data_IF_836367810226
#
_entry.id   IF_836367810226
#
_cell.length_a   1.000
_cell.length_b   1.000
_cell.length_c   1.000
_cell.angle_alpha   90.00
_cell.angle_beta   90.00
_cell.angle_gamma   90.00
#
_symmetry.space_group_name_H-M   'P 1'
#
loop_
_entity.id
_entity.type
_entity.pdbx_description
1 polymer ?
#
# COMPACT_ATOMS: atom_id res chain seq x y z
N UNK A 1 12.00 7.88 18.88
CA UNK A 1 10.98 7.11 17.42
C UNK A 1 9.72 7.12 16.84
N UNK A 2 8.94 7.59 16.42
CA UNK A 2 7.56 8.22 16.22
C UNK A 2 7.09 7.49 14.92
N UNK A 3 7.31 5.88 15.22
CA UNK A 3 7.18 5.49 14.01
C UNK A 3 6.01 4.18 14.61
N UNK A 4 4.99 3.88 13.53
CA UNK A 4 3.49 3.01 13.89
C UNK A 4 4.54 1.56 12.83
N UNK A 5 4.67 0.37 13.54
CA UNK A 5 4.92 -0.36 12.94
C UNK A 5 3.76 -1.72 12.79
N UNK A 6 3.52 -1.85 11.85
CA UNK A 6 2.61 -3.65 11.39
C UNK A 6 3.43 -4.36 10.90
N UNK A 7 3.62 -5.47 11.83
CA UNK A 7 3.74 -7.03 10.65
C UNK A 7 3.45 -7.52 10.25
N UNK A 8 3.89 -8.24 9.18
CA UNK A 8 3.10 -8.64 8.30
C UNK A 8 2.15 -10.26 8.55
N UNK A 9 2.37 -10.66 10.15
CA UNK A 9 1.93 -12.04 10.39
C UNK A 9 0.94 -11.39 11.42
N UNK A 10 0.17 -10.49 11.74
CA UNK A 10 -1.35 -10.08 12.37
C UNK A 10 -1.76 -9.40 11.90
N UNK A 11 -3.21 -9.39 11.48
CA UNK A 11 -4.11 -8.44 10.83
C UNK A 11 -4.18 -7.04 11.52
N UNK A 12 -4.53 -5.53 11.51
CA UNK A 12 -4.90 -4.93 12.47
C UNK A 12 -6.23 -5.16 12.57
N UNK A 13 -6.92 -4.98 14.05
CA UNK A 13 -8.33 -5.14 14.10
C UNK A 13 -8.72 -3.75 14.13
N UNK A 14 -9.95 -3.83 14.03
CA UNK A 14 -10.65 -2.49 13.92
C UNK A 14 -11.79 -2.24 14.46
N UNK A 15 -11.53 -1.19 15.61
CA UNK A 15 -12.07 -0.99 17.24
C UNK A 15 -13.20 -0.09 16.48
N UNK A 16 -13.28 0.74 15.59
CA UNK A 16 -14.25 1.64 14.80
C UNK A 16 -13.81 2.81 13.91
N UNK A 17 -14.81 2.97 13.11
CA UNK A 17 -14.34 4.25 12.40
C UNK A 17 -15.62 4.94 11.83
N UNK A 18 -15.47 6.08 11.14
CA UNK A 18 -16.46 6.73 10.55
C UNK A 18 -16.09 8.04 10.23
N UNK A 19 -17.11 9.22 9.49
CA UNK A 19 -17.24 10.22 9.41
C UNK A 19 -17.87 11.05 10.80
N UNK A 20 -16.91 12.35 10.98
CA UNK A 20 -17.28 13.16 12.60
C UNK A 20 -17.46 14.57 11.97
N UNK A 21 -18.88 15.01 11.96
CA UNK A 21 -18.93 16.73 11.56
C UNK A 21 -18.97 17.32 13.16
N UNK A 22 -18.30 18.17 13.54
CA UNK A 22 -18.87 19.52 14.34
C UNK A 22 -19.13 20.31 14.52
N UNK A 23 -20.83 19.62 15.25
CA UNK A 23 -22.30 20.31 15.77
C UNK A 23 -21.57 21.67 16.01
N UNK A 24 -20.80 21.84 17.01
CA UNK A 24 -20.42 22.63 17.88
C UNK A 24 -18.82 23.04 18.33
N UNK A 25 -18.47 23.93 18.36
CA UNK A 25 -16.58 23.84 18.99
C UNK A 25 -16.25 23.22 20.25
N UNK A 26 -15.46 22.12 20.44
CA UNK A 26 -15.28 21.41 21.35
C UNK A 26 -13.56 21.29 21.23
N UNK A 27 -13.28 20.78 22.29
CA UNK A 27 -11.86 20.70 22.56
C UNK A 27 -11.41 19.02 22.47
N UNK A 28 -10.73 18.34 21.87
CA UNK A 28 -10.41 16.90 21.28
C UNK A 28 -10.28 16.16 22.68
N UNK A 29 -10.65 15.11 22.99
CA UNK A 29 -11.03 14.25 23.91
C UNK A 29 -9.16 14.20 24.65
N UNK A 30 -9.64 14.03 25.90
CA UNK A 30 -8.05 13.72 27.02
C UNK A 30 -8.26 12.63 27.29
N UNK A 31 -7.61 11.43 26.75
CA UNK A 31 -7.25 9.96 27.02
C UNK A 31 -6.02 9.72 26.51
N UNK A 32 -5.86 8.13 27.38
CA UNK A 32 -4.74 7.30 26.88
C UNK A 32 -5.77 6.25 26.22
N UNK A 33 -5.53 6.09 25.22
CA UNK A 33 -6.39 4.31 24.72
C UNK A 33 -5.50 3.49 24.13
N UNK A 34 -6.18 2.02 23.70
CA UNK A 34 -5.22 1.16 23.81
C UNK A 34 -5.43 0.49 22.59
N UNK A 35 -5.68 1.49 21.53
CA UNK A 35 -5.68 1.68 20.01
C UNK A 35 -4.81 2.83 19.23
N UNK A 36 -4.58 3.00 17.87
CA UNK A 36 -4.16 3.87 17.21
C UNK A 36 -5.53 4.86 16.64
N UNK A 37 -5.45 5.65 16.74
CA UNK A 37 -5.85 6.63 15.86
C UNK A 37 -5.59 7.18 14.37
N UNK A 38 -5.77 6.82 13.45
CA UNK A 38 -6.04 7.59 12.17
C UNK A 38 -7.14 8.63 11.85
N UNK A 39 -6.68 9.66 11.93
CA UNK A 39 -7.40 10.85 11.65
C UNK A 39 -7.14 11.64 10.22
N UNK A 40 -7.76 11.55 9.75
CA UNK A 40 -8.05 12.53 8.24
C UNK A 40 -9.09 13.78 8.01
N UNK A 41 -8.36 14.96 8.02
CA UNK A 41 -9.20 15.91 8.29
C UNK A 41 -9.67 16.40 6.51
N UNK A 42 -11.27 16.24 6.03
CA UNK A 42 -11.95 16.70 5.27
C UNK A 42 -12.11 18.39 4.99
N UNK A 43 -12.70 18.68 5.96
CA UNK A 43 -12.70 20.34 6.19
C UNK A 43 -12.70 20.95 7.63
N UNK A 44 -11.73 22.21 7.96
CA UNK A 44 -11.08 22.97 8.85
C UNK A 44 -10.26 22.17 9.38
N UNK A 45 -9.82 21.96 10.59
CA UNK A 45 -8.33 21.52 11.42
C UNK A 45 -9.20 21.43 12.89
N UNK A 46 -8.32 20.47 12.87
CA UNK A 46 -8.22 19.48 14.14
C UNK A 46 -6.73 20.16 14.98
N UNK A 47 -6.90 20.17 16.73
CA UNK A 47 -6.10 20.27 17.11
C UNK A 47 -5.69 19.08 18.28
N UNK A 48 -4.84 18.84 18.38
CA UNK A 48 -4.04 17.65 19.01
C UNK A 48 -2.99 17.24 19.54
N UNK A 49 -2.53 17.54 20.57
CA UNK A 49 -1.33 16.94 21.84
C UNK A 49 -1.43 15.48 22.26
N UNK A 50 -0.13 15.04 21.26
CA UNK A 50 0.21 13.59 21.56
C UNK A 50 1.35 13.30 22.86
N UNK A 51 1.77 12.98 23.96
CA UNK A 51 2.57 13.24 24.60
C UNK A 51 3.02 15.20 24.55
N UNK A 52 4.30 15.43 24.31
CA UNK A 52 4.25 16.96 24.52
C UNK A 52 4.73 17.25 22.84
N UNK A 53 4.19 17.17 22.12
CA UNK A 53 3.92 17.63 20.59
C UNK A 53 2.67 17.58 20.14
N UNK A 54 2.70 19.10 19.83
CA UNK A 54 1.09 19.64 19.35
C UNK A 54 1.16 19.29 18.21
N UNK A 55 0.32 19.24 17.26
CA UNK A 55 -0.68 18.29 16.16
C UNK A 55 -1.66 19.64 15.67
N UNK A 56 -1.46 20.38 14.54
CA UNK A 56 -2.65 20.88 14.02
C UNK A 56 -2.81 20.55 12.22
N UNK A 57 -3.85 20.01 12.25
CA UNK A 57 -3.94 18.77 10.92
C UNK A 57 -4.73 19.67 10.43
N UNK A 58 -4.68 20.24 9.49
CA UNK A 58 -5.90 21.15 8.25
C UNK A 58 -6.31 20.05 7.36
N UNK A 59 -7.24 20.26 6.68
CA UNK A 59 -8.26 20.00 5.45
C UNK A 59 -6.95 19.12 4.66
N UNK A 60 -7.02 18.11 3.86
CA UNK A 60 -6.14 17.25 3.48
C UNK A 60 -4.92 16.59 4.03
N UNK A 61 -4.66 17.22 5.25
CA UNK A 61 -3.66 16.03 5.67
C UNK A 61 -4.43 14.94 7.04
N UNK A 62 -3.71 14.34 7.14
CA UNK A 62 -3.39 12.85 8.08
C UNK A 62 -2.53 12.71 9.31
N UNK A 63 -3.16 12.42 10.47
CA UNK A 63 -2.53 12.35 11.73
C UNK A 63 -2.81 10.75 11.96
N UNK A 64 -1.63 10.02 12.68
CA UNK A 64 -2.21 8.53 13.19
C UNK A 64 -1.43 8.98 14.49
N UNK A 65 -2.21 8.84 15.49
CA UNK A 65 -2.19 8.82 17.70
C UNK A 65 -1.87 7.36 17.86
N UNK A 66 -0.72 7.11 18.49
CA UNK A 66 -0.41 5.20 18.91
C UNK A 66 -1.23 5.40 20.26
N UNK A 67 -1.13 3.98 20.06
CA UNK A 67 -2.04 3.38 21.57
C UNK A 67 -0.86 3.60 22.65
N UNK A 68 -1.61 3.65 23.80
CA UNK A 68 -0.93 3.90 24.97
C UNK A 68 0.22 4.73 25.27
N UNK A 69 -0.44 5.83 24.60
CA UNK A 69 0.15 7.38 24.63
C UNK A 69 -0.94 8.10 24.53
N UNK A 70 -0.47 9.13 25.61
CA UNK A 70 -1.88 10.51 25.94
C UNK A 70 -1.91 11.13 25.16
N UNK A 71 -3.15 11.84 24.96
CA UNK A 71 -3.37 12.49 23.86
C UNK A 71 -4.72 13.59 24.39
N UNK A 72 -4.44 14.64 23.94
CA UNK A 72 -5.77 15.76 24.46
C UNK A 72 -5.80 17.00 23.23
N UNK A 73 -6.56 17.94 23.43
CA UNK A 73 -6.71 19.44 22.80
C UNK A 73 -6.35 20.29 23.92
N UNK A 74 -5.09 21.19 23.22
CA UNK A 74 -5.20 22.49 23.97
C UNK A 74 -6.21 23.49 23.74
N UNK A 75 -6.37 23.57 22.53
CA UNK A 75 -7.28 24.50 21.10
C UNK A 75 -8.53 23.87 20.39
N UNK A 76 -9.69 24.40 20.70
CA UNK A 76 -11.20 24.51 20.10
C UNK A 76 -11.16 24.45 18.55
N UNK A 77 -11.70 23.03 18.48
CA UNK A 77 -11.90 22.76 17.12
C UNK A 77 -12.94 23.62 16.55
N UNK A 78 -12.81 23.82 15.38
CA UNK A 78 -14.56 24.41 15.07
C UNK A 78 -15.50 24.13 14.54
N UNK A 79 -16.77 24.53 15.12
CA UNK A 79 -18.03 24.52 14.38
C UNK A 79 -17.92 23.96 12.97
N UNK A 80 -18.37 22.95 12.15
CA UNK A 80 -18.13 22.18 10.62
C UNK A 80 -16.92 22.04 10.45
N UNK A 81 -16.14 21.41 11.69
CA UNK A 81 -14.93 20.94 10.78
C UNK A 81 -15.29 19.51 10.94
N UNK A 82 -15.34 18.42 9.60
CA UNK A 82 -15.27 17.54 8.84
C UNK A 82 -13.94 16.59 9.12
N UNK A 83 -14.48 15.32 9.78
CA UNK A 83 -13.04 14.59 9.76
C UNK A 83 -13.38 12.99 9.58
N UNK A 84 -12.47 12.04 8.77
CA UNK A 84 -12.38 10.81 9.09
C UNK A 84 -11.45 10.56 10.15
N UNK A 85 -12.07 9.28 10.85
CA UNK A 85 -11.16 8.42 12.27
C UNK A 85 -11.59 7.02 11.85
N UNK A 86 -10.38 6.36 11.93
CA UNK A 86 -10.01 4.61 12.04
C UNK A 86 -9.27 4.68 13.08
N UNK A 87 -10.06 3.87 14.32
CA UNK A 87 -9.75 3.15 15.41
C UNK A 87 -8.81 2.08 15.27
N UNK A 88 -7.60 1.33 15.56
CA UNK A 88 -7.56 0.24 15.49
C UNK A 88 -6.23 -0.32 16.26
N UNK A 89 -6.68 -1.93 16.21
CA UNK A 89 -5.14 -2.03 17.23
C UNK A 89 -4.28 -2.77 16.30
N UNK A 90 -2.75 -2.73 16.89
CA UNK A 90 -1.95 -3.82 16.45
C UNK A 90 -1.82 -4.23 17.11
N UNK A 91 -1.77 -6.14 16.83
CA UNK A 91 -1.10 -7.10 18.48
C UNK A 91 0.49 -6.97 18.04
N UNK A 92 0.89 -6.81 19.21
CA UNK A 92 2.53 -6.72 19.40
C UNK A 92 2.82 -8.00 19.75
N UNK A 93 1.83 -9.52 19.35
CA UNK A 93 2.45 -10.61 20.30
C UNK A 93 2.34 -11.08 18.76
N UNK A 94 3.51 -11.27 17.75
CA UNK A 94 3.85 -12.11 16.87
C UNK A 94 5.10 -12.47 17.15
N UNK A 95 5.24 -13.47 18.15
CA UNK A 95 6.25 -14.89 18.21
C UNK A 95 6.12 -16.13 17.69
N UNK A 96 5.18 -16.06 16.62
CA UNK A 96 4.75 -17.49 16.00
C UNK A 96 6.00 -17.71 14.61
N UNK A 97 6.98 -18.09 15.08
CA UNK A 97 7.77 -18.39 14.00
C UNK A 97 7.37 -19.57 12.89
N UNK A 98 6.98 -19.98 12.15
CA UNK A 98 6.24 -20.86 11.04
C UNK A 98 7.34 -22.03 11.30
N UNK A 99 6.86 -23.09 11.81
CA UNK A 99 7.63 -24.46 11.81
C UNK A 99 7.41 -24.96 10.16
N UNK A 100 8.62 -24.98 9.32
CA UNK A 100 8.94 -25.36 8.04
C UNK A 100 9.97 -26.80 8.61
N UNK A 101 9.70 -27.81 8.47
CA UNK A 101 10.67 -28.99 8.43
C UNK A 101 11.90 -28.67 6.91
N UNK A 102 13.35 -29.45 7.20
CA UNK A 102 14.26 -28.62 6.70
C UNK A 102 14.36 -28.85 5.70
N UNK A 103 13.33 -28.80 4.66
CA UNK A 103 13.22 -28.88 3.12
C UNK A 103 12.99 -27.42 2.27
N UNK A 104 14.57 -26.59 1.90
CA UNK A 104 13.95 -25.47 0.90
C UNK A 104 13.48 -25.89 -0.73
N UNK A 105 12.05 -25.86 -0.79
CA UNK A 105 11.68 -26.27 -2.18
C UNK A 105 12.65 -25.45 -2.96
N UNK A 106 12.58 -25.75 -4.14
CA UNK A 106 13.45 -24.74 -5.11
C UNK A 106 12.32 -23.36 -5.51
N UNK A 107 12.13 -22.29 -5.50
CA UNK A 107 11.38 -21.15 -5.41
C UNK A 107 10.17 -21.17 -4.58
N UNK A 108 10.34 -21.44 -2.78
CA UNK A 108 8.98 -20.91 -2.30
C UNK A 108 9.16 -19.91 -2.30
N UNK A 109 8.30 -19.11 -1.95
CA UNK A 109 8.22 -18.09 -1.13
C UNK A 109 8.53 -17.62 0.05
N UNK A 110 9.71 -17.30 0.95
CA UNK A 110 10.12 -17.47 2.50
C UNK A 110 9.22 -16.36 3.03
N UNK A 111 7.98 -17.33 3.63
CA UNK A 111 6.93 -16.35 4.58
C UNK A 111 7.50 -16.05 5.55
N UNK A 112 8.98 -16.54 6.18
CA UNK A 112 9.30 -16.05 7.07
C UNK A 112 10.41 -14.68 7.39
N UNK A 113 10.74 -14.41 6.34
CA UNK A 113 11.53 -12.92 5.86
C UNK A 113 9.88 -12.02 7.14
N UNK A 114 10.44 -11.52 7.63
CA UNK A 114 9.35 -10.60 8.71
C UNK A 114 9.51 -9.16 7.65
N UNK A 115 8.14 -9.11 6.93
CA UNK A 115 8.04 -7.76 6.05
C UNK A 115 7.44 -6.64 7.04
N UNK A 116 7.97 -5.92 7.79
CA UNK A 116 7.49 -4.53 8.50
C UNK A 116 6.89 -3.21 7.29
N UNK A 117 5.61 -2.98 7.56
CA UNK A 117 5.23 -1.77 7.18
C UNK A 117 5.20 -0.56 8.14
N UNK A 118 6.13 0.51 7.65
CA UNK A 118 5.69 1.64 8.87
C UNK A 118 4.90 2.60 8.18
N UNK A 119 4.06 3.09 9.46
CA UNK A 119 2.80 3.94 8.61
C UNK A 119 3.50 5.64 9.16
N UNK A 120 3.35 6.31 8.66
CA UNK A 120 3.88 7.86 8.59
C UNK A 120 2.66 7.99 10.11
N UNK A 121 3.93 8.91 10.75
CA UNK A 121 2.80 9.68 11.99
C UNK A 121 2.00 10.83 11.38
N UNK A 122 2.66 12.25 10.34
CA UNK A 122 1.50 13.02 9.82
C UNK A 122 1.90 12.87 8.42
N UNK A 123 0.88 13.28 7.26
CA UNK A 123 1.14 13.72 6.06
C UNK A 123 0.42 14.60 5.88
N UNK A 124 1.59 16.03 5.23
CA UNK A 124 0.84 16.95 4.58
C UNK A 124 -0.11 16.89 3.51
N UNK A 125 0.23 16.15 2.28
CA UNK A 125 -0.65 15.73 1.12
C UNK A 125 -1.17 14.36 1.30
N UNK A 126 -2.23 14.29 1.52
CA UNK A 126 -2.61 12.96 0.99
C UNK A 126 -3.26 12.85 -0.31
N UNK A 127 -2.90 11.70 -0.61
CA UNK A 127 -3.11 11.77 -2.54
C UNK A 127 -4.75 11.32 -2.46
N UNK A 128 -5.57 11.73 -3.83
CA UNK A 128 -6.54 11.58 -3.77
C UNK A 128 -7.12 10.25 -3.82
N UNK A 129 -6.21 8.99 -4.95
CA UNK A 129 -6.49 8.36 -4.34
C UNK A 129 -6.70 7.29 -3.23
N UNK A 130 -5.53 8.08 -2.31
CA UNK A 130 -6.20 7.14 -0.72
C UNK A 130 -7.25 7.62 -0.19
N UNK A 131 -7.26 9.13 -0.54
CA UNK A 131 -8.56 9.82 0.23
C UNK A 131 -10.01 8.55 -0.49
N UNK A 132 -9.96 8.63 -1.71
CA UNK A 132 -10.81 7.43 -2.41
C UNK A 132 -10.85 5.93 -1.56
N UNK A 133 -9.83 5.90 -1.66
CA UNK A 133 -9.93 4.16 -0.81
C UNK A 133 -10.46 4.38 0.33
N UNK A 134 -10.01 5.29 1.72
CA UNK A 134 -10.58 5.41 2.88
C UNK A 134 -11.69 6.01 2.78
N UNK A 135 -12.66 6.55 2.09
CA UNK A 135 -14.02 6.71 2.03
C UNK A 135 -14.82 5.69 1.67
N UNK A 136 -13.98 4.67 0.29
CA UNK A 136 -14.43 3.35 0.22
C UNK A 136 -14.51 2.51 1.12
N UNK A 137 -13.43 2.57 2.25
CA UNK A 137 -13.55 1.94 3.08
C UNK A 137 -14.53 2.21 4.57
N UNK A 138 -14.71 3.17 5.02
CA UNK A 138 -15.78 3.87 5.57
C UNK A 138 -17.16 3.14 4.96
N UNK A 139 -17.64 3.11 3.92
CA UNK A 139 -18.85 2.82 3.21
C UNK A 139 -18.64 1.92 3.67
N UNK A 140 -17.82 0.80 3.21
CA UNK A 140 -17.73 -0.66 3.50
C UNK A 140 -18.37 -1.11 4.79
N UNK A 141 -17.71 -0.36 5.91
CA UNK A 141 -17.67 -0.34 7.84
C UNK A 141 -19.37 -0.21 7.93
N UNK A 142 -19.90 0.85 7.41
CA UNK A 142 -21.04 1.18 7.30
C UNK A 142 -22.58 0.09 6.48
N UNK A 143 -21.54 -0.67 5.55
CA UNK A 143 -22.66 -1.21 5.28
C UNK A 143 -23.47 -2.21 5.54
N UNK A 144 -24.38 -2.97 5.31
CA UNK A 144 -25.26 -3.80 5.63
C UNK A 144 -24.39 -5.11 5.36
N UNK A 145 -23.51 -5.05 4.91
CA UNK A 145 -22.62 -6.47 4.33
C UNK A 145 -22.87 -7.68 5.21
N UNK A 146 -23.57 -9.17 5.06
CA UNK A 146 -23.13 -10.19 5.90
C UNK A 146 -22.44 -10.58 6.81
N UNK A 147 -21.33 -10.55 5.36
CA UNK A 147 -19.54 -11.07 5.44
C UNK A 147 -18.90 -10.03 6.09
N UNK A 148 -19.17 -8.51 6.48
CA UNK A 148 -18.35 -7.95 6.75
C UNK A 148 -17.42 -8.31 8.16
N UNK A 149 -17.99 -8.62 8.85
CA UNK A 149 -17.14 -8.71 10.04
C UNK A 149 -15.66 -9.75 9.96
N UNK A 150 -15.55 -11.18 8.62
CA UNK A 150 -14.89 -11.51 8.65
C UNK A 150 -13.78 -10.76 7.47
N UNK A 151 -13.91 -9.64 6.53
CA UNK A 151 -13.22 -8.81 5.65
C UNK A 151 -12.90 -7.35 6.21
N UNK A 152 -13.79 -7.16 7.16
CA UNK A 152 -13.18 -5.51 7.55
C UNK A 152 -11.51 -5.14 7.92
N UNK A 153 -10.98 -6.43 8.67
CA UNK A 153 -9.92 -6.29 9.20
C UNK A 153 -8.89 -6.73 8.05
N UNK A 154 -9.25 -7.28 6.68
CA UNK A 154 -8.43 -7.27 6.01
C UNK A 154 -8.65 -6.65 4.92
N UNK A 155 -9.58 -5.31 4.99
CA UNK A 155 -9.30 -4.89 4.01
C UNK A 155 -8.64 -3.13 4.68
N UNK A 156 -9.03 -3.45 6.21
CA UNK A 156 -8.20 -2.29 6.68
C UNK A 156 -6.75 -2.61 6.79
N UNK A 157 -6.42 -3.50 6.62
CA UNK A 157 -4.72 -3.95 6.57
C UNK A 157 -4.29 -3.63 5.09
N UNK A 158 -5.41 -3.75 4.11
CA UNK A 158 -4.96 -3.72 2.42
C UNK A 158 -4.85 -1.75 2.65
N UNK A 159 -5.64 -1.06 3.46
CA UNK A 159 -5.80 0.43 3.94
C UNK A 159 -4.62 0.81 4.22
N UNK A 160 -4.25 0.02 5.19
CA UNK A 160 -2.93 0.83 5.98
C UNK A 160 -1.68 0.63 4.97
N UNK A 161 -1.61 -0.41 4.03
CA UNK A 161 -0.40 -0.79 3.53
C UNK A 161 -0.57 0.36 2.45
N UNK A 162 -1.76 0.41 1.68
CA UNK A 162 -1.38 1.51 0.67
C UNK A 162 -0.50 2.87 1.16
N UNK A 163 -1.63 3.16 2.31
CA UNK A 163 -0.94 4.50 3.00
C UNK A 163 0.78 3.91 3.12
N UNK A 164 0.82 2.84 3.72
CA UNK A 164 2.58 2.63 3.99
C UNK A 164 3.01 2.88 2.75
N UNK A 165 2.71 2.15 1.54
CA UNK A 165 3.54 2.21 -0.22
C UNK A 165 3.74 4.19 -0.11
N UNK A 166 2.32 4.41 0.13
CA UNK A 166 2.28 5.96 -0.26
C UNK A 166 3.37 7.12 0.03
N UNK A 167 3.47 6.60 1.31
CA UNK A 167 4.45 7.54 2.43
C UNK A 167 5.63 7.11 2.60
N UNK A 168 5.95 5.68 2.43
CA UNK A 168 7.32 5.35 2.61
C UNK A 168 8.15 5.58 0.69
N UNK A 169 7.18 6.48 0.31
CA UNK A 169 7.30 7.62 -0.80
C UNK A 169 8.32 5.95 -1.67
N UNK A 170 7.77 5.35 -2.58
CA UNK A 170 8.75 4.58 -2.93
C UNK A 170 10.10 5.53 -3.08
N UNK A 171 10.79 5.48 -1.93
CA UNK A 171 11.32 6.09 -1.37
C UNK A 171 12.84 5.91 -2.60
N UNK A 172 13.53 6.98 -2.92
CA UNK A 172 14.77 6.88 -3.35
C UNK A 172 15.65 6.14 -3.62
N UNK A 173 15.43 4.47 -3.07
CA UNK A 173 15.67 3.80 -2.79
C UNK A 173 15.58 2.71 -3.56
N UNK A 174 14.02 3.20 -4.75
CA UNK A 174 14.18 1.96 -5.57
C UNK A 174 15.26 2.42 -6.49
N UNK A 175 16.30 1.28 -7.11
CA UNK A 175 17.05 0.89 -7.70
C UNK A 175 16.68 1.51 -9.28
N UNK A 176 17.45 1.73 -10.10
CA UNK A 176 17.34 2.07 -11.68
C UNK A 176 16.76 0.79 -12.25
N UNK A 177 17.03 -0.42 -11.89
CA UNK A 177 16.73 -1.53 -11.92
C UNK A 177 15.03 -1.69 -11.46
N UNK A 178 14.73 -1.90 -10.84
CA UNK A 178 13.56 -1.62 -9.91
C UNK A 178 12.37 -0.82 -10.24
N UNK A 179 12.62 0.60 -10.70
CA UNK A 179 12.60 1.52 -11.63
C UNK A 179 12.12 1.02 -12.92
N UNK A 180 13.25 0.21 -13.68
CA UNK A 180 12.58 -0.53 -14.80
C UNK A 180 12.33 -1.52 -15.22
N UNK A 181 11.87 -2.88 -13.85
CA UNK A 181 10.93 -3.81 -13.34
C UNK A 181 9.75 -3.27 -13.54
N UNK A 182 9.20 -2.06 -13.14
CA UNK A 182 8.02 -1.24 -12.70
C UNK A 182 7.83 -1.25 -14.51
N UNK A 183 8.42 -0.14 -14.46
CA UNK A 183 8.06 0.39 -15.95
C UNK A 183 7.90 -1.30 -17.34
N UNK A 184 8.72 -1.93 -16.95
CA UNK A 184 8.40 -3.16 -17.98
C UNK A 184 6.89 -4.19 -17.66
N UNK A 185 6.50 -4.08 -16.62
CA UNK A 185 5.23 -4.82 -16.09
C UNK A 185 4.24 -4.22 -16.14
N UNK A 186 4.35 -2.15 -16.16
CA UNK A 186 3.17 -1.68 -16.23
C UNK A 186 2.68 -1.73 -17.81
N UNK A 187 3.94 -1.84 -18.90
CA UNK A 187 3.79 -2.28 -20.30
C UNK A 187 3.70 -3.68 -20.75
N UNK A 188 3.28 -4.76 -20.13
CA UNK A 188 3.21 -6.08 -21.00
C UNK A 188 2.98 -6.34 -22.03
N UNK A 189 1.79 -5.44 -22.83
CA UNK A 189 1.26 -5.58 -23.68
C UNK A 189 1.57 -4.25 -24.93
N UNK A 190 3.13 -4.34 -24.52
CA UNK A 190 3.78 -3.54 -25.24
C UNK A 190 4.99 -4.22 -26.30
N UNK A 191 5.11 -4.29 -27.30
CA UNK A 191 6.66 -5.31 -27.84
C UNK A 191 7.98 -4.30 -26.83
N UNK A 192 8.97 -5.23 -26.47
CA UNK A 192 9.83 -4.59 -25.91
C UNK A 192 10.91 -4.22 -27.05
N UNK A 193 11.49 -2.48 -26.33
CA UNK A 193 11.33 -1.74 -27.08
C UNK A 193 12.71 -1.18 -26.48
N UNK A 194 14.24 -1.37 -26.62
CA UNK A 194 14.94 -0.42 -26.10
C UNK A 194 15.11 0.90 -26.14
N UNK A 195 14.68 1.87 -27.10
CA UNK A 195 14.68 3.41 -27.52
C UNK A 195 13.74 3.41 -26.43
N UNK A 196 12.23 3.08 -26.31
CA UNK A 196 11.19 3.64 -25.69
C UNK A 196 11.81 3.65 -24.18
N UNK A 197 12.74 2.67 -23.59
CA UNK A 197 13.07 2.65 -21.83
C UNK A 197 14.39 3.45 -22.22
N UNK A 198 15.13 4.32 -23.02
CA UNK A 198 16.21 5.46 -23.00
C UNK A 198 15.15 6.55 -22.92
N UNK A 199 14.11 6.19 -23.53
CA UNK A 199 13.55 8.03 -23.65
C UNK A 199 12.69 8.20 -22.62
N UNK A 200 12.15 7.32 -21.63
CA UNK A 200 11.36 7.06 -20.65
C UNK A 200 12.45 7.40 -19.33
N UNK A 201 13.32 6.80 -19.10
CA UNK A 201 14.43 7.57 -18.27
C UNK A 201 15.81 8.16 -18.75
N UNK A 202 15.67 8.90 -20.17
CA UNK A 202 16.85 9.68 -19.71
C UNK A 202 18.23 8.97 -19.86
N UNK A 203 18.46 7.26 -20.07
CA UNK A 203 19.65 7.16 -20.21
C UNK A 203 19.84 6.36 -20.83
N UNK A 204 21.31 5.91 -21.18
CA UNK A 204 21.44 5.16 -21.96
C UNK A 204 21.21 3.54 -22.09
N UNK A 205 20.45 3.05 -23.22
CA UNK A 205 19.82 1.40 -22.86
C UNK A 205 21.52 0.49 -22.34
N UNK A 206 22.84 0.88 -22.91
CA UNK A 206 23.85 -0.26 -22.97
C UNK A 206 24.14 0.14 -21.48
N UNK A 207 23.74 1.38 -20.45
CA UNK A 207 24.60 1.43 -19.29
C UNK A 207 23.61 0.69 -18.39
N UNK A 208 21.82 1.17 -18.35
CA UNK A 208 20.79 0.63 -18.04
C UNK A 208 20.69 -0.64 -18.28
N UNK A 209 21.07 -1.93 -19.36
CA UNK A 209 21.31 -2.77 -19.39
C UNK A 209 22.03 -3.74 -18.60
N UNK A 210 23.46 -3.52 -18.29
CA UNK A 210 24.61 -3.52 -17.93
C UNK A 210 23.95 -3.71 -16.11
N UNK A 211 23.90 -2.40 -15.79
CA UNK A 211 23.23 -2.05 -14.24
C UNK A 211 22.16 -3.43 -13.69
N UNK A 212 21.40 -3.71 -14.50
CA UNK A 212 19.87 -4.14 -14.51
C UNK A 212 20.45 -5.69 -14.64
N UNK A 213 21.30 -6.35 -15.56
CA UNK A 213 21.88 -7.53 -15.23
C UNK A 213 22.38 -8.08 -14.48
N UNK A 214 23.35 -7.05 -13.81
CA UNK A 214 24.21 -7.19 -12.46
C UNK A 214 23.28 -7.01 -11.50
N UNK A 215 21.78 -6.40 -11.29
CA UNK A 215 21.34 -6.34 -10.04
C UNK A 215 20.13 -7.58 -10.18
N UNK A 216 19.92 -7.96 -11.20
CA UNK A 216 18.58 -8.61 -11.46
C UNK A 216 19.02 -10.13 -11.91
N UNK A 217 20.42 -10.35 -12.05
CA UNK A 217 21.01 -11.35 -12.87
C UNK A 217 20.54 -12.07 -14.30
N UNK A 218 19.17 -11.56 -14.72
CA UNK A 218 18.39 -11.02 -16.16
C UNK A 218 19.06 -10.31 -17.13
N UNK A 219 18.34 -10.49 -18.44
CA UNK A 219 18.50 -9.12 -19.41
C UNK A 219 16.82 -8.32 -19.08
N UNK A 220 16.84 -7.36 -19.38
CA UNK A 220 15.74 -7.05 -19.21
C UNK A 220 14.54 -7.00 -20.34
N UNK A 221 15.24 -7.52 -21.42
CA UNK A 221 14.30 -8.49 -21.87
C UNK A 221 13.58 -10.22 -21.61
N UNK A 222 14.47 -10.57 -21.15
CA UNK A 222 13.88 -11.63 -20.43
C UNK A 222 12.88 -11.52 -19.46
N UNK A 223 13.52 -10.64 -18.59
CA UNK A 223 12.55 -10.25 -17.08
C UNK A 223 11.08 -9.16 -17.86
N UNK A 224 11.29 -8.92 -18.77
CA UNK A 224 9.71 -8.45 -19.43
C UNK A 224 8.62 -10.00 -19.97
N UNK A 225 9.99 -10.58 -20.69
CA UNK A 225 9.05 -12.07 -21.55
C UNK A 225 8.66 -12.39 -20.09
N UNK A 226 9.35 -12.82 -18.84
CA UNK A 226 9.04 -13.65 -18.13
C UNK A 226 7.33 -13.15 -17.22
N UNK A 227 7.43 -11.60 -17.07
CA UNK A 227 6.45 -10.86 -16.56
C UNK A 227 4.73 -11.75 -17.60
N UNK A 228 5.21 -11.34 -18.67
CA UNK A 228 4.34 -11.64 -20.13
C UNK A 228 3.75 -13.12 -19.61
N UNK A 229 4.62 -14.59 -19.27
CA UNK A 229 4.20 -15.58 -19.20
C UNK A 229 3.62 -15.82 -18.13
N UNK A 230 4.07 -15.03 -17.04
CA UNK A 230 3.08 -15.31 -15.75
C UNK A 230 1.63 -14.41 -15.89
N UNK A 231 1.25 -13.55 -16.63
CA UNK A 231 0.48 -12.95 -16.93
C UNK A 231 -0.50 -13.78 -17.48
N UNK A 232 0.32 -14.45 -18.91
CA UNK A 232 -0.45 -15.21 -19.70
C UNK A 232 -1.23 -16.71 -18.86
N UNK A 233 -0.32 -17.24 -18.37
CA UNK A 233 -0.63 -18.13 -17.05
C UNK A 233 -1.97 -18.18 -16.38
N UNK A 234 -1.52 -16.88 -15.91
CA UNK A 234 -3.24 -16.29 -14.89
C UNK A 234 -4.40 -16.03 -16.08
N UNK A 235 -4.24 -15.70 -17.36
CA UNK A 235 -5.40 -15.42 -18.33
C UNK A 235 -5.74 -16.96 -18.61
N UNK A 236 -4.89 -17.98 -19.20
CA UNK A 236 -5.28 -19.40 -19.42
C UNK A 236 -6.38 -19.81 -18.14
N UNK A 237 -5.83 -19.39 -17.08
CA UNK A 237 -6.34 -19.59 -15.58
C UNK A 237 -7.82 -19.06 -15.29
N UNK A 238 -7.87 -18.20 -15.57
CA UNK A 238 -9.07 -17.08 -15.20
C UNK A 238 -10.12 -16.46 -16.15
N UNK A 239 -9.56 -17.30 -17.66
CA UNK A 239 -10.95 -16.57 -18.55
C UNK A 239 -11.08 -17.56 -19.25
N UNK A 240 -11.94 -17.22 -20.46
CA UNK A 240 -12.25 -17.82 -21.29
C UNK A 240 -11.64 -17.24 -22.45
N UNK A 241 -10.47 -16.73 -22.53
CA UNK A 241 -9.79 -16.33 -23.72
C UNK A 241 -8.75 -17.24 -24.48
N UNK A 242 -8.51 -17.02 -26.01
CA UNK A 242 -8.38 -18.35 -26.53
C UNK A 242 -6.82 -18.02 -26.79
N UNK A 243 -5.73 -18.69 -26.96
CA UNK A 243 -4.43 -18.50 -27.15
C UNK A 243 -3.87 -16.91 -27.82
N UNK A 244 -5.19 -17.62 -29.10
CA UNK A 244 -4.83 -16.05 -29.86
C UNK A 244 -4.93 -14.51 -29.69
N UNK A 245 -6.17 -14.50 -28.74
CA UNK A 245 -6.92 -13.69 -27.90
C UNK A 245 -5.46 -12.77 -26.93
N UNK A 246 -5.17 -14.00 -26.00
CA UNK A 246 -3.90 -13.95 -25.26
C UNK A 246 -2.76 -13.45 -25.49
N UNK A 247 -1.75 -13.85 -26.82
CA UNK A 247 -0.96 -13.74 -27.69
C UNK A 247 -1.33 -12.38 -27.83
N UNK A 248 -2.05 -11.66 -28.51
CA UNK A 248 -2.19 -10.30 -28.79
C UNK A 248 -2.30 -9.37 -27.87
N UNK A 249 -3.20 -9.67 -26.68
CA UNK A 249 -2.88 -8.94 -25.58
C UNK A 249 -2.35 -8.42 -24.62
N UNK A 250 -0.94 -9.89 -24.71
CA UNK A 250 0.02 -9.59 -24.24
C UNK A 250 1.33 -8.98 -25.44
N UNK A 251 1.17 -8.59 -26.77
CA UNK A 251 2.10 -7.62 -27.67
C UNK A 251 2.82 -9.03 -28.37
N UNK A 252 2.41 -10.20 -28.06
CA UNK A 252 3.50 -10.88 -29.22
C UNK A 252 2.81 -11.24 -30.62
N UNK A 253 3.64 -10.63 -31.60
CA UNK A 253 3.20 -10.61 -32.89
C UNK A 253 3.09 -12.10 -33.80
N UNK A 254 3.48 -12.80 -32.88
CA UNK A 254 3.49 -14.21 -33.38
C UNK A 254 2.76 -15.31 -32.70
N UNK A 255 1.46 -16.03 -32.92
CA UNK A 255 0.91 -16.76 -31.89
C UNK A 255 1.71 -18.54 -31.34
N UNK A 256 2.16 -18.97 -32.77
CA UNK A 256 3.24 -19.77 -32.87
C UNK A 256 4.40 -19.78 -32.36
N UNK A 257 5.26 -18.72 -31.64
CA UNK A 257 6.38 -18.06 -30.99
C UNK A 257 5.46 -18.13 -29.41
N UNK A 258 4.48 -17.49 -29.24
CA UNK A 258 3.82 -17.45 -27.78
C UNK A 258 3.80 -18.60 -27.38
N UNK A 259 3.47 -19.92 -28.01
CA UNK A 259 2.73 -21.45 -28.11
C UNK A 259 4.28 -21.63 -27.42
N UNK A 260 5.49 -21.58 -28.13
CA UNK A 260 6.66 -22.47 -27.58
C UNK A 260 7.48 -22.00 -26.36
N UNK A 261 6.58 -20.78 -26.09
CA UNK A 261 7.25 -20.00 -24.34
C UNK A 261 6.67 -20.14 -23.84
#
# INVERSE_FOLDING_TARGET
MNEIIIANNSLPQLCGCGLFAASDSFIHTDRVPDFCVLIYVIDGCIYVTEGDTDYEVNAGELLILKNGVHHFGKKKIQKGTKWIFVHFRISADCNASPFYPDASPLGAYDATAESILTLPKFLHNVSARFEKELKTFIEYAQSDDTYKKWFINQRLFLLLSSLAVSTQGFSNNLTLSDRICRYLSDNIGVPFNSENIEKRFYLSYKYMAHLFKKEKGVTMQQYHNSVRMDEACRLLCSTLMSIGEIADKLGFSDVLYFSRC
#
